data_IF_161845947414
#
_entry.id   IF_161845947414
#
_cell.length_a   1.000
_cell.length_b   1.000
_cell.length_c   1.000
_cell.angle_alpha   90.00
_cell.angle_beta   90.00
_cell.angle_gamma   90.00
#
_symmetry.space_group_name_H-M   'P 1'
#
loop_
_entity.id
_entity.type
_entity.pdbx_description
1 polymer ?
#
# COMPACT_ATOMS: atom_id res chain seq x y z
N UNK A 1 -11.05 -9.37 -10.47
CA UNK A 1 -10.49 -8.95 -9.65
C UNK A 1 -10.31 -8.83 -8.40
N UNK A 2 -9.17 -9.91 -7.96
CA UNK A 2 -9.45 -9.86 -6.20
C UNK A 2 -8.46 -9.17 -5.32
N UNK A 3 -9.26 -8.28 -4.41
CA UNK A 3 -8.12 -7.63 -3.90
C UNK A 3 -6.96 -7.90 -3.29
N UNK A 4 -7.56 -9.09 -2.55
CA UNK A 4 -6.50 -10.04 -2.18
C UNK A 4 -5.56 -10.48 -2.70
N UNK A 5 -5.33 -11.10 -3.87
CA UNK A 5 -4.67 -11.76 -4.48
C UNK A 5 -3.80 -10.91 -5.35
N UNK A 6 -4.46 -9.42 -5.89
CA UNK A 6 -3.72 -8.34 -5.86
C UNK A 6 -2.77 -7.77 -5.06
N UNK A 7 -2.81 -7.62 -3.83
CA UNK A 7 -2.56 -7.34 -2.31
C UNK A 7 -1.06 -7.82 -2.38
N UNK A 8 -1.17 -9.49 -2.31
CA UNK A 8 0.18 -10.69 -2.50
C UNK A 8 1.38 -9.89 -3.64
N UNK A 9 0.36 -9.53 -5.04
CA UNK A 9 1.53 -9.02 -6.48
C UNK A 9 2.18 -7.66 -5.75
N UNK A 10 1.20 -6.96 -5.21
CA UNK A 10 1.90 -5.34 -4.42
C UNK A 10 3.00 -5.86 -3.91
N UNK A 11 2.76 -6.53 -2.78
CA UNK A 11 3.69 -6.72 -1.65
C UNK A 11 5.29 -7.27 -2.43
N UNK A 12 5.34 -8.48 -3.47
CA UNK A 12 6.10 -8.64 -4.50
C UNK A 12 6.30 -8.11 -5.44
N UNK A 13 5.94 -6.94 -5.95
CA UNK A 13 6.43 -6.00 -6.90
C UNK A 13 7.25 -4.90 -5.52
N UNK A 14 6.81 -4.42 -4.33
CA UNK A 14 7.76 -3.80 -4.05
C UNK A 14 8.80 -4.15 -3.68
N UNK A 15 8.70 -5.31 -3.05
CA UNK A 15 10.34 -5.96 -2.40
C UNK A 15 10.80 -5.94 -3.63
N UNK A 16 10.66 -5.94 -5.12
CA UNK A 16 11.45 -6.45 -6.04
C UNK A 16 12.03 -4.89 -6.66
N UNK A 17 11.16 -3.58 -5.80
CA UNK A 17 11.71 -2.26 -6.37
C UNK A 17 10.69 -2.22 -7.77
N UNK A 18 9.88 -2.58 -8.11
CA UNK A 18 8.84 -2.11 -9.26
C UNK A 18 8.04 -1.37 -8.98
N UNK A 19 8.73 0.09 -8.29
CA UNK A 19 7.79 1.20 -7.82
C UNK A 19 6.55 1.63 -9.05
N UNK A 20 7.22 1.89 -10.07
CA UNK A 20 5.68 2.51 -10.86
C UNK A 20 4.50 1.38 -11.00
N UNK A 21 4.75 -0.12 -10.63
CA UNK A 21 3.79 -0.82 -10.94
C UNK A 21 3.04 -0.65 -9.64
N UNK A 22 3.99 -0.73 -8.55
CA UNK A 22 2.60 -0.18 -7.06
C UNK A 22 2.25 0.60 -7.07
N UNK A 23 2.74 1.66 -7.53
CA UNK A 23 2.07 3.28 -8.03
C UNK A 23 0.43 2.76 -8.42
N UNK A 24 0.93 2.09 -9.90
CA UNK A 24 -0.36 2.03 -10.93
C UNK A 24 -0.99 1.07 -10.35
N UNK A 25 -1.19 -0.28 -9.15
CA UNK A 25 -1.98 -1.29 -8.64
C UNK A 25 -2.38 -0.68 -7.81
N UNK A 26 -2.02 0.15 -6.87
CA UNK A 26 -2.75 0.63 -5.87
C UNK A 26 -3.70 1.77 -5.95
N UNK A 27 -2.89 2.84 -7.04
CA UNK A 27 -4.15 4.01 -7.36
C UNK A 27 -5.67 3.11 -8.33
N UNK A 28 -5.45 2.48 -9.18
CA UNK A 28 -6.70 1.70 -9.82
C UNK A 28 -7.37 0.99 -8.31
N UNK A 29 -6.84 0.05 -7.61
CA UNK A 29 -7.75 -0.59 -6.84
C UNK A 29 -8.50 0.49 -5.56
N UNK A 30 -7.42 1.83 -5.31
CA UNK A 30 -8.39 2.64 -4.27
C UNK A 30 -9.19 3.90 -5.09
N UNK A 31 -9.12 4.19 -6.59
CA UNK A 31 -10.48 4.11 -7.66
C UNK A 31 -11.23 3.29 -7.70
N UNK A 32 -11.11 1.92 -7.78
CA UNK A 32 -12.49 1.09 -7.70
C UNK A 32 -12.55 1.07 -6.08
N UNK A 33 -12.20 1.26 -5.03
CA UNK A 33 -12.76 1.01 -4.04
C UNK A 33 -13.61 2.25 -3.78
N UNK A 34 -13.58 3.47 -4.51
CA UNK A 34 -14.41 4.66 -4.24
C UNK A 34 -15.72 4.08 -5.14
N UNK A 35 -15.84 3.12 -5.80
CA UNK A 35 -17.16 3.07 -6.61
C UNK A 35 -17.84 1.62 -5.54
N UNK A 36 -17.43 2.05 -4.31
CA UNK A 36 -18.09 0.48 -3.25
C UNK A 36 -18.64 1.75 -2.37
N UNK A 37 -19.99 0.66 -1.68
CA UNK A 37 -20.33 1.38 -0.44
C UNK A 37 -18.89 1.13 0.95
N UNK A 38 -19.60 2.79 1.56
CA UNK A 38 -17.90 2.93 2.39
C UNK A 38 -16.37 2.75 1.98
N UNK A 39 -16.15 3.48 0.71
CA UNK A 39 -15.37 2.65 0.24
C UNK A 39 -14.43 1.69 0.72
N UNK A 40 -15.05 0.18 0.57
CA UNK A 40 -14.41 -0.61 1.08
C UNK A 40 -14.20 -1.47 -0.14
N UNK A 41 -13.38 -2.54 -0.07
CA UNK A 41 -12.77 -3.46 -1.26
C UNK A 41 -13.83 -4.62 -1.34
N UNK A 42 -14.93 -5.36 -1.79
CA UNK A 42 -15.39 -6.39 -1.84
C UNK A 42 -14.19 -7.58 -2.06
N UNK A 43 -15.15 -8.87 -1.97
CA UNK A 43 -14.21 -10.11 -2.06
C UNK A 43 -13.68 -9.87 -3.11
N UNK A 44 -14.59 -9.76 -4.71
CA UNK A 44 -14.32 -9.55 -6.00
C UNK A 44 -14.99 -8.82 -6.70
N UNK A 45 -14.36 -8.33 -7.86
CA UNK A 45 -15.45 -7.76 -8.72
C UNK A 45 -14.79 -7.64 -9.70
N UNK A 46 -15.76 -7.53 -11.13
CA UNK A 46 -15.04 -7.24 -12.37
C UNK A 46 -15.26 -5.83 -12.85
N UNK A 47 -14.69 -5.38 -14.43
CA UNK A 47 -15.37 -4.46 -14.97
C UNK A 47 -14.92 -4.27 -16.13
N UNK A 48 -15.10 -3.59 -16.73
CA UNK A 48 -14.63 -3.24 -18.24
C UNK A 48 -14.16 -2.10 -18.42
N UNK A 49 -12.86 -1.80 -19.56
CA UNK A 49 -12.27 -0.75 -20.02
C UNK A 49 -13.31 0.17 -20.81
N UNK A 50 -13.73 0.92 -20.48
CA UNK A 50 -15.12 1.59 -21.00
C UNK A 50 -14.25 3.02 -21.37
N UNK A 51 -13.96 3.75 -22.29
CA UNK A 51 -13.20 4.77 -22.45
C UNK A 51 -13.68 5.67 -22.17
N UNK A 52 -14.99 5.71 -21.98
CA UNK A 52 -16.42 6.92 -21.66
C UNK A 52 -16.49 6.63 -19.62
N UNK A 53 -16.52 5.72 -19.20
CA UNK A 53 -16.45 5.29 -17.55
C UNK A 53 -16.17 4.21 -17.56
N UNK A 54 -14.97 4.24 -16.13
CA UNK A 54 -14.46 2.77 -15.51
C UNK A 54 -15.67 2.19 -14.60
N UNK A 55 -16.69 1.36 -15.15
CA UNK A 55 -17.43 0.07 -14.86
C UNK A 55 -17.25 -0.55 -14.04
N UNK A 56 -17.25 -0.48 -12.95
CA UNK A 56 -16.74 -1.84 -12.02
C UNK A 56 -18.17 -2.22 -11.70
N UNK A 57 -18.24 -3.55 -12.31
CA UNK A 57 -19.42 -4.44 -11.62
C UNK A 57 -19.23 -5.11 -10.79
N UNK A 58 -20.02 -4.86 -9.65
CA UNK A 58 -19.90 -6.09 -8.62
C UNK A 58 -20.71 -7.72 -8.88
N UNK A 59 -19.53 -8.34 -7.70
CA UNK A 59 -20.11 -9.62 -8.17
C UNK A 59 -21.81 -9.85 -7.09
N UNK A 60 -22.39 -10.30 -7.37
CA UNK A 60 -24.03 -10.23 -6.79
C UNK A 60 -23.75 -11.29 -5.61
N UNK A 61 -22.92 -12.02 -5.22
CA UNK A 61 -22.83 -12.74 -3.99
C UNK A 61 -21.56 -12.84 -3.90
N UNK A 62 -20.75 -11.46 -3.56
CA UNK A 62 -19.29 -11.18 -3.48
C UNK A 62 -19.70 -10.71 -1.26
N UNK A 63 -18.96 -11.37 -0.58
CA UNK A 63 -18.79 -10.51 0.45
C UNK A 63 -18.37 -9.21 0.82
N UNK A 64 -19.01 -8.43 1.44
CA UNK A 64 -18.90 -6.69 1.02
C UNK A 64 -18.67 -6.43 2.71
N UNK A 65 -17.16 -6.27 3.55
CA UNK A 65 -15.90 -6.75 3.18
C UNK A 65 -16.00 -8.10 3.39
N UNK A 66 -15.31 -8.49 2.58
CA UNK A 66 -14.87 -10.15 2.54
C UNK A 66 -13.70 -9.60 3.67
N UNK A 67 -12.96 -11.23 4.69
CA UNK A 67 -12.01 -11.29 5.77
C UNK A 67 -10.58 -11.31 5.36
N UNK A 68 -10.59 -11.90 3.91
CA UNK A 68 -9.50 -11.73 3.45
C UNK A 68 -9.16 -10.69 2.54
N UNK A 69 -9.91 -10.21 2.01
CA UNK A 69 -9.91 -8.51 1.24
C UNK A 69 -9.66 -7.46 2.14
N UNK A 70 -10.10 -7.51 3.48
CA UNK A 70 -10.03 -6.74 4.58
C UNK A 70 -8.26 -6.43 5.29
N UNK A 71 -7.51 -7.16 4.33
CA UNK A 71 -5.89 -6.94 4.49
C UNK A 71 -5.31 -5.65 3.59
N UNK A 72 -6.10 -5.96 2.42
CA UNK A 72 -5.53 -5.17 1.25
C UNK A 72 -4.96 -3.64 1.63
N UNK A 73 -5.92 -2.62 2.23
CA UNK A 73 -5.38 -1.84 2.69
C UNK A 73 -4.07 -1.64 3.19
N UNK A 74 -4.20 -2.66 4.22
CA UNK A 74 -2.74 -3.01 5.25
C UNK A 74 -1.28 -3.25 4.44
N UNK A 75 -1.89 -3.98 3.24
CA UNK A 75 -0.28 -4.30 2.27
C UNK A 75 0.14 -3.37 1.83
N UNK A 76 -0.90 -2.34 0.82
CA UNK A 76 -0.74 -1.29 0.57
C UNK A 76 0.09 -0.35 1.33
N UNK A 77 -0.22 0.03 2.16
CA UNK A 77 0.46 0.60 3.02
C UNK A 77 1.76 0.33 3.34
N UNK A 78 1.98 -0.85 3.46
CA UNK A 78 2.87 -1.97 3.93
C UNK A 78 4.35 -1.19 2.40
N UNK A 79 3.44 -1.73 1.38
CA UNK A 79 4.52 -1.78 -0.25
C UNK A 79 4.89 -0.39 -0.22
N UNK A 80 3.85 0.66 0.03
CA UNK A 80 4.14 2.28 -0.41
C UNK A 80 5.68 2.32 0.67
N UNK A 81 5.18 1.93 1.90
CA UNK A 81 6.57 2.23 2.68
C UNK A 81 7.98 2.03 1.69
N UNK A 82 7.62 0.70 1.11
CA UNK A 82 9.10 0.37 0.97
C UNK A 82 10.13 -0.24 1.67
N UNK A 83 9.17 -0.75 3.32
CA UNK A 83 9.96 -0.95 4.26
C UNK A 83 10.32 -2.41 4.64
N UNK A 84 11.80 -3.06 4.82
CA UNK A 84 12.53 -4.30 4.62
C UNK A 84 13.26 -4.13 6.20
N UNK A 85 12.97 -5.61 6.58
CA UNK A 85 13.91 -5.55 7.60
C UNK A 85 14.76 -7.01 7.36
N UNK A 86 16.25 -6.45 7.52
CA UNK A 86 17.52 -7.27 7.65
C UNK A 86 17.58 -7.34 9.04
N UNK A 87 17.15 -8.81 9.40
CA UNK A 87 17.10 -8.98 11.09
C UNK A 87 18.89 -9.74 11.56
N UNK A 88 19.31 -9.98 10.27
CA UNK A 88 20.46 -10.71 10.24
C UNK A 88 21.32 -9.32 10.72
N UNK A 89 21.76 -8.53 9.55
CA UNK A 89 22.49 -7.28 9.56
C UNK A 89 21.76 -6.30 10.47
N UNK A 90 20.70 -6.57 11.47
CA UNK A 90 20.38 -5.29 12.41
C UNK A 90 20.09 -4.07 11.55
N UNK A 91 19.54 -4.30 10.31
CA UNK A 91 19.60 -2.78 9.46
C UNK A 91 17.58 -2.81 9.22
N UNK A 92 17.17 -1.84 8.42
CA UNK A 92 16.23 -1.80 7.99
C UNK A 92 16.55 -0.83 6.67
N UNK A 93 15.79 -1.50 5.82
CA UNK A 93 15.50 -0.55 4.24
C UNK A 93 14.26 0.15 4.52
N UNK A 94 14.09 1.38 4.08
CA UNK A 94 13.29 2.40 3.73
C UNK A 94 13.14 3.04 2.36
N UNK A 95 12.29 2.42 1.18
CA UNK A 95 12.55 3.10 0.01
C UNK A 95 10.83 3.24 0.15
N UNK A 96 10.24 4.58 -0.01
CA UNK A 96 9.25 4.92 -0.06
C UNK A 96 9.04 5.26 -1.15
N UNK A 97 7.45 5.55 -1.40
CA UNK A 97 6.42 5.79 -2.93
C UNK A 97 5.19 6.29 -2.89
N UNK A 98 4.79 6.97 -3.33
CA UNK A 98 3.44 7.46 -3.15
C UNK A 98 2.59 7.19 -4.53
N UNK A 99 1.31 7.05 -4.41
CA UNK A 99 0.21 7.21 -5.79
C UNK A 99 0.48 8.36 -6.58
N UNK A 100 0.04 8.97 -7.42
CA UNK A 100 0.24 10.00 -8.13
C UNK A 100 -1.13 11.28 -7.35
N UNK A 101 -1.78 10.70 -6.86
CA UNK A 101 -3.14 11.53 -5.96
C UNK A 101 -3.10 11.59 -4.63
N UNK A 102 -1.58 11.12 -4.30
CA UNK A 102 -1.69 11.60 -2.64
C UNK A 102 -0.61 11.63 -2.17
N UNK A 103 -0.81 12.90 -1.57
CA UNK A 103 0.45 14.12 -1.42
C UNK A 103 1.43 13.39 0.04
N UNK A 104 0.94 12.50 1.13
CA UNK A 104 1.05 12.29 2.37
C UNK A 104 0.87 10.78 2.49
N UNK A 105 1.57 10.34 3.47
CA UNK A 105 1.53 9.28 3.88
C UNK A 105 2.03 9.18 5.56
N UNK A 106 0.76 9.24 6.94
CA UNK A 106 1.64 9.12 7.88
C UNK A 106 1.30 7.76 8.59
N UNK A 107 2.67 7.06 9.21
CA UNK A 107 2.03 5.87 9.69
C UNK A 107 2.65 5.82 11.28
N UNK A 108 1.88 5.82 12.60
CA UNK A 108 2.65 5.37 13.57
C UNK A 108 2.15 4.23 14.30
N UNK A 109 3.46 4.03 14.63
CA UNK A 109 3.33 2.79 16.17
C UNK A 109 3.94 1.59 15.01
N UNK A 110 4.40 1.54 13.90
CA UNK A 110 4.81 0.34 13.11
C UNK A 110 5.62 -0.30 14.07
N UNK A 111 5.37 -1.73 14.22
CA UNK A 111 6.14 -2.40 15.27
C UNK A 111 7.62 -2.66 14.37
N UNK A 112 8.30 -2.72 14.52
CA UNK A 112 9.99 -3.35 13.90
C UNK A 112 10.70 -4.01 15.24
N UNK A 113 11.05 -5.41 15.23
CA UNK A 113 11.48 -6.37 15.75
C UNK A 113 10.51 -6.09 17.57
N UNK A 114 11.66 -5.45 18.50
CA UNK A 114 11.07 -5.12 19.83
C UNK A 114 10.76 -4.02 19.93
N UNK A 115 11.17 -2.92 18.98
CA UNK A 115 10.11 -1.45 19.52
C UNK A 115 9.68 -0.96 17.96
N UNK A 116 9.37 0.36 18.10
CA UNK A 116 8.38 0.68 16.94
C UNK A 116 8.98 2.04 16.40
N UNK A 117 8.76 2.17 14.79
CA UNK A 117 8.81 3.50 14.33
C UNK A 117 7.62 4.01 13.65
N UNK A 118 7.66 5.52 13.76
CA UNK A 118 6.93 6.45 13.48
C UNK A 118 7.70 7.11 12.21
N UNK A 119 6.56 6.86 10.89
CA UNK A 119 7.61 7.51 9.79
C UNK A 119 6.28 8.27 9.19
N UNK A 120 6.96 9.31 8.33
CA UNK A 120 5.97 10.49 7.43
C UNK A 120 6.63 10.45 6.44
N UNK A 121 5.73 10.06 5.00
CA UNK A 121 6.07 10.53 3.44
C UNK A 121 5.50 11.33 2.83
N UNK A 122 6.08 12.45 2.01
CA UNK A 122 5.69 13.13 1.19
C UNK A 122 6.12 13.53 0.00
N UNK A 123 4.75 14.57 -0.75
CA UNK A 123 5.50 14.32 -2.19
C UNK A 123 5.99 16.17 -1.97
N UNK A 124 7.17 15.95 -2.25
CA UNK A 124 7.53 17.57 -2.31
C UNK A 124 8.33 17.72 -3.52
N UNK A 125 8.27 18.95 -4.26
CA UNK A 125 8.99 18.95 -6.03
C UNK A 125 9.10 17.59 -6.55
N UNK A 126 7.24 17.03 -6.82
CA UNK A 126 7.88 15.89 -7.46
C UNK A 126 8.37 14.72 -6.80
N UNK A 127 9.33 15.09 -5.97
CA UNK A 127 10.30 14.00 -5.06
C UNK A 127 9.42 13.40 -3.95
N UNK A 128 9.93 12.17 -3.66
CA UNK A 128 9.40 11.59 -2.53
C UNK A 128 10.32 11.47 -1.19
N UNK A 129 9.77 12.59 -0.09
CA UNK A 129 10.60 12.61 0.99
C UNK A 129 10.12 11.90 2.29
N UNK A 130 10.97 11.89 2.84
CA UNK A 130 10.39 10.60 4.22
C UNK A 130 11.43 10.96 5.28
N UNK A 131 10.53 11.19 6.65
CA UNK A 131 11.22 11.36 8.14
C UNK A 131 10.75 10.26 8.89
N UNK A 132 11.52 10.14 9.88
CA UNK A 132 11.12 9.26 11.22
C UNK A 132 10.99 9.96 12.35
N UNK A 133 9.87 10.46 12.96
CA UNK A 133 9.99 11.06 14.10
C UNK A 133 10.28 10.81 15.36
N UNK A 134 9.96 9.15 15.44
CA UNK A 134 10.63 8.20 16.51
C UNK A 134 10.71 6.58 16.04
N UNK A 135 12.35 6.54 16.25
CA UNK A 135 12.47 5.09 16.27
C UNK A 135 13.16 4.01 17.52
N UNK A 136 12.49 3.61 18.18
CA UNK A 136 12.90 2.42 18.87
C UNK A 136 13.35 1.00 18.66
N UNK A 137 13.17 0.80 17.30
CA UNK A 137 13.71 -0.57 17.07
C UNK A 137 15.11 -0.55 17.32
N UNK A 138 16.31 0.11 17.38
CA UNK A 138 17.50 -0.18 17.56
C UNK A 138 18.08 -0.86 16.47
N UNK A 139 17.58 -0.50 14.84
CA UNK A 139 17.98 -0.79 13.83
C UNK A 139 18.38 0.21 13.25
N UNK A 140 19.23 0.08 12.34
CA UNK A 140 19.67 0.91 11.66
C UNK A 140 19.48 1.50 10.23
N UNK A 141 19.38 2.37 9.62
CA UNK A 141 18.36 2.54 8.67
C UNK A 141 19.45 2.99 7.18
N UNK A 142 19.15 2.60 6.49
CA UNK A 142 19.51 2.30 5.23
C UNK A 142 18.23 3.24 3.90
N UNK A 143 18.86 3.90 3.44
CA UNK A 143 17.82 4.46 2.25
C UNK A 143 18.20 4.02 1.02
#
# INVERSE_FOLDING_TARGET
MWPHDNSIIVLGLAKYGYTAHVKKLVSALFASAEQFEASRLPELFCGYDNQQEETIIPYPVACSPQAWAAGTPFAFVHALLGLLVDSHKSMMKINPTLPDDMDWMECKGIQVGKGFIDITVKKENEEIVFAIANNTSGLEINR
#
